data_IF_284909520353
#
_entry.id   IF_284909520353
#
_cell.length_a   1.000
_cell.length_b   1.000
_cell.length_c   1.000
_cell.angle_alpha   90.00
_cell.angle_beta   90.00
_cell.angle_gamma   90.00
#
_symmetry.space_group_name_H-M   'P 1'
#
loop_
_entity.id
_entity.type
_entity.pdbx_description
1 polymer ?
#
# COMPACT_ATOMS: atom_id res chain seq x y z
N UNK A 1 -29.36 -1.80 13.44
CA UNK A 1 -30.00 -2.35 12.08
C UNK A 1 -30.18 -4.00 12.40
N UNK A 2 -30.75 -4.48 11.68
CA UNK A 2 -31.47 -6.02 12.31
C UNK A 2 -30.47 -7.29 11.29
N UNK A 3 -30.36 -8.03 12.18
CA UNK A 3 -29.31 -8.93 11.36
C UNK A 3 -30.76 -10.55 11.43
N UNK A 4 -30.07 -11.11 10.17
CA UNK A 4 -30.88 -11.96 9.60
C UNK A 4 -29.93 -13.07 9.45
N UNK A 5 -30.86 -13.75 9.91
CA UNK A 5 -30.24 -15.68 9.99
C UNK A 5 -30.37 -16.34 8.08
N UNK A 6 -29.40 -15.85 7.33
CA UNK A 6 -29.35 -16.69 6.16
C UNK A 6 -29.86 -17.82 5.83
N UNK A 7 -29.93 -18.94 6.91
CA UNK A 7 -30.06 -20.42 6.69
C UNK A 7 -31.69 -20.47 6.46
N UNK A 8 -32.43 -19.30 7.19
CA UNK A 8 -34.10 -19.41 7.46
C UNK A 8 -34.70 -18.76 6.37
N UNK A 9 -33.74 -18.47 4.88
CA UNK A 9 -34.44 -18.39 3.89
C UNK A 9 -34.90 -19.22 3.55
N UNK A 10 -36.99 -18.67 3.31
CA UNK A 10 -37.73 -19.44 2.94
C UNK A 10 -38.80 -18.31 2.14
N UNK A 11 -39.73 -18.58 1.30
CA UNK A 11 -40.45 -18.14 0.28
C UNK A 11 -41.45 -17.55 1.05
N UNK A 12 -41.78 -15.85 0.79
CA UNK A 12 -42.33 -15.42 1.68
C UNK A 12 -44.11 -15.73 1.19
N UNK A 13 -44.87 -15.34 2.20
CA UNK A 13 -46.09 -16.59 1.92
C UNK A 13 -47.17 -15.29 1.93
N UNK A 14 -46.73 -14.14 2.45
CA UNK A 14 -47.74 -13.05 2.13
C UNK A 14 -47.60 -12.45 0.92
N UNK A 15 -46.61 -12.92 0.43
CA UNK A 15 -46.36 -11.88 -1.27
C UNK A 15 -45.34 -12.56 -1.92
N UNK A 16 -44.62 -11.62 -3.21
CA UNK A 16 -43.29 -11.90 -3.42
C UNK A 16 -41.97 -11.73 -2.80
N UNK A 17 -40.91 -12.44 -3.28
CA UNK A 17 -39.99 -12.42 -2.72
C UNK A 17 -39.21 -13.66 -1.36
N UNK A 18 -38.43 -13.45 -0.54
CA UNK A 18 -37.79 -14.17 0.54
C UNK A 18 -37.70 -13.32 1.94
N UNK A 19 -38.31 -13.92 3.09
CA UNK A 19 -38.10 -13.95 4.15
C UNK A 19 -36.81 -14.62 5.04
N UNK A 20 -36.55 -14.08 5.92
CA UNK A 20 -35.86 -14.94 7.03
C UNK A 20 -35.74 -14.34 8.29
N UNK A 21 -35.89 -15.15 9.08
CA UNK A 21 -35.97 -15.32 10.61
C UNK A 21 -34.50 -14.33 11.04
N UNK A 22 -35.06 -12.94 12.06
CA UNK A 22 -33.71 -12.27 13.11
C UNK A 22 -33.46 -12.95 13.59
N UNK A 23 -31.87 -13.28 14.24
CA UNK A 23 -31.73 -13.94 15.40
C UNK A 23 -31.77 -13.08 16.64
N UNK A 24 -32.16 -14.30 17.67
CA UNK A 24 -32.47 -13.74 18.50
C UNK A 24 -31.15 -12.69 19.10
N UNK A 25 -31.67 -11.53 20.31
CA UNK A 25 -31.37 -10.31 20.61
C UNK A 25 -30.15 -9.74 19.24
N UNK A 26 -30.63 -9.71 18.03
CA UNK A 26 -29.69 -9.21 17.19
C UNK A 26 -28.54 -9.54 17.43
N UNK A 27 -28.04 -11.01 17.75
CA UNK A 27 -26.71 -11.27 17.74
C UNK A 27 -26.62 -12.78 16.91
N UNK A 28 -25.62 -12.96 16.13
CA UNK A 28 -25.04 -13.73 15.31
C UNK A 28 -24.57 -15.26 16.56
N UNK A 29 -25.14 -16.19 16.64
CA UNK A 29 -24.97 -17.36 17.97
C UNK A 29 -23.08 -17.60 17.17
N UNK A 30 -22.11 -18.13 18.32
CA UNK A 30 -20.92 -18.41 17.99
C UNK A 30 -20.61 -19.61 17.11
N UNK A 31 -21.71 -20.60 17.09
CA UNK A 31 -21.30 -21.75 16.60
C UNK A 31 -21.59 -21.60 15.14
N UNK A 32 -22.58 -20.64 14.97
CA UNK A 32 -22.41 -20.04 13.41
C UNK A 32 -21.85 -19.32 12.58
N UNK A 33 -20.25 -18.63 12.86
CA UNK A 33 -19.60 -18.07 13.13
C UNK A 33 -18.32 -19.00 12.29
N UNK A 34 -18.08 -18.47 11.09
CA UNK A 34 -16.64 -18.84 10.13
C UNK A 34 -15.42 -19.18 11.26
N UNK A 35 -14.94 -19.82 11.76
CA UNK A 35 -13.75 -19.34 12.35
C UNK A 35 -12.58 -19.01 11.61
N UNK A 36 -12.19 -18.92 10.34
CA UNK A 36 -11.30 -18.22 9.34
C UNK A 36 -11.87 -16.41 9.91
N UNK A 37 -13.08 -16.44 9.59
CA UNK A 37 -13.64 -14.72 9.38
C UNK A 37 -13.39 -14.44 11.11
N UNK A 38 -13.24 -15.09 12.06
CA UNK A 38 -13.23 -14.56 13.97
C UNK A 38 -11.65 -14.22 13.92
N UNK A 39 -10.43 -15.47 13.33
CA UNK A 39 -9.23 -14.68 13.18
C UNK A 39 -8.97 -13.56 12.25
N UNK A 40 -9.48 -13.41 10.88
CA UNK A 40 -9.39 -12.28 10.42
C UNK A 40 -9.61 -10.80 11.10
N UNK A 41 -10.50 -10.71 11.79
CA UNK A 41 -11.12 -9.66 12.64
C UNK A 41 -10.40 -9.01 13.75
N UNK A 42 -9.30 -10.14 14.13
CA UNK A 42 -8.68 -9.83 15.27
C UNK A 42 -7.58 -8.93 14.54
N UNK A 43 -7.20 -8.79 13.37
CA UNK A 43 -6.73 -8.01 12.72
C UNK A 43 -7.03 -6.32 12.16
N UNK A 44 -8.15 -6.14 12.86
CA UNK A 44 -9.06 -4.81 12.80
C UNK A 44 -9.18 -4.33 14.02
N UNK A 45 -9.41 -2.72 14.28
CA UNK A 45 -8.88 -2.22 15.35
C UNK A 45 -10.94 -2.69 15.85
N UNK A 46 -11.52 -2.25 16.86
CA UNK A 46 -12.31 -1.91 17.24
C UNK A 46 -12.86 -0.70 17.05
N UNK A 47 -14.43 -0.32 17.13
CA UNK A 47 -14.65 1.35 17.03
C UNK A 47 -13.75 2.29 18.05
N UNK A 48 -13.47 3.29 18.03
CA UNK A 48 -13.14 4.45 18.70
C UNK A 48 -14.31 5.43 19.15
N UNK A 49 -15.22 5.40 18.35
CA UNK A 49 -15.89 6.28 18.33
C UNK A 49 -17.60 5.91 17.98
N UNK A 50 -18.66 6.54 18.43
CA UNK A 50 -20.06 6.12 17.87
C UNK A 50 -20.53 5.43 16.95
N UNK A 51 -19.95 6.13 15.95
CA UNK A 51 -20.28 6.19 14.20
C UNK A 51 -21.54 6.87 14.15
N UNK A 52 -22.06 6.66 12.82
CA UNK A 52 -23.33 7.59 12.06
C UNK A 52 -24.78 6.97 12.52
N UNK A 53 -25.77 7.77 13.12
CA UNK A 53 -26.85 7.23 13.60
C UNK A 53 -27.56 5.71 12.32
N UNK A 54 -27.63 4.74 12.79
CA UNK A 54 -28.27 4.40 12.19
C UNK A 54 -27.38 2.82 11.42
N UNK A 55 -26.94 3.67 11.00
CA UNK A 55 -25.59 2.52 10.11
C UNK A 55 -24.23 2.19 10.94
N UNK A 56 -23.71 3.09 11.98
CA UNK A 56 -22.81 3.05 12.91
C UNK A 56 -21.31 2.75 11.69
N UNK A 57 -21.60 3.65 10.82
CA UNK A 57 -20.40 4.03 9.79
C UNK A 57 -19.71 4.72 10.36
N UNK A 58 -18.26 5.41 9.75
CA UNK A 58 -17.50 6.12 10.29
C UNK A 58 -17.00 5.81 12.15
N UNK A 59 -17.27 4.73 12.43
CA UNK A 59 -17.02 4.12 13.85
C UNK A 59 -15.33 4.45 14.93
N UNK A 60 -14.93 4.53 13.44
CA UNK A 60 -13.03 4.11 14.03
C UNK A 60 -12.37 5.50 12.73
N UNK A 61 -11.60 6.64 14.09
CA UNK A 61 -10.52 7.24 13.52
C UNK A 61 -9.63 7.16 13.81
N UNK A 62 -8.51 7.07 13.02
CA UNK A 62 -7.00 7.40 13.29
C UNK A 62 -6.14 8.54 12.83
N UNK A 63 -5.51 9.36 13.67
CA UNK A 63 -4.96 10.38 13.00
C UNK A 63 -3.11 10.04 13.59
N UNK A 64 -2.69 10.47 12.32
CA UNK A 64 -0.88 10.53 12.24
C UNK A 64 -0.97 10.92 11.36
N UNK A 65 0.54 10.71 10.97
CA UNK A 65 1.70 11.75 9.75
C UNK A 65 2.11 10.46 8.72
N UNK A 66 1.68 10.93 7.70
CA UNK A 66 2.69 10.19 6.25
C UNK A 66 4.44 10.74 6.44
N UNK A 67 5.13 9.84 6.82
CA UNK A 67 6.65 10.41 6.76
C UNK A 67 7.24 10.43 5.60
N UNK A 68 8.04 10.96 4.68
CA UNK A 68 9.11 11.15 3.70
C UNK A 68 10.14 11.71 4.24
N UNK A 69 11.01 10.63 3.78
CA UNK A 69 12.50 10.52 3.74
C UNK A 69 12.93 10.82 2.47
N UNK A 70 13.89 12.08 2.35
CA UNK A 70 14.43 12.53 0.78
C UNK A 70 15.73 12.37 1.13
N UNK A 71 17.01 11.69 0.10
CA UNK A 71 18.16 12.40 0.30
C UNK A 71 18.45 12.40 -1.26
N UNK A 72 19.22 13.69 -1.49
CA UNK A 72 19.46 14.03 -2.72
C UNK A 72 21.44 14.50 -2.68
N UNK A 73 21.86 13.65 -3.50
CA UNK A 73 22.92 13.85 -3.69
C UNK A 73 23.60 14.68 -5.03
N UNK A 74 24.70 15.71 -5.47
CA UNK A 74 24.84 16.26 -6.63
C UNK A 74 26.03 16.20 -6.28
N UNK A 75 26.75 15.87 -7.24
CA UNK A 75 28.33 16.17 -7.75
C UNK A 75 28.71 16.04 -9.01
N UNK A 76 29.34 17.35 -9.33
CA UNK A 76 29.46 18.20 -10.13
C UNK A 76 31.39 18.46 -10.39
N UNK A 77 32.12 18.32 -11.45
CA UNK A 77 33.33 18.41 -11.83
C UNK A 77 33.24 19.60 -13.22
N UNK A 78 33.69 20.24 -13.10
CA UNK A 78 34.04 20.87 -14.56
C UNK A 78 35.69 21.33 -14.72
N UNK A 79 35.86 21.03 -15.61
CA UNK A 79 37.42 21.22 -16.22
C UNK A 79 37.80 21.29 -17.25
N UNK A 80 39.09 22.83 -17.28
CA UNK A 80 39.23 23.04 -18.37
C UNK A 80 40.74 22.49 -18.89
N UNK A 81 40.84 21.63 -19.98
CA UNK A 81 41.63 20.84 -20.41
C UNK A 81 42.66 22.12 -21.41
N UNK A 82 42.23 22.99 -22.32
CA UNK A 82 42.63 23.83 -22.35
C UNK A 82 41.93 24.87 -22.57
N UNK A 83 42.72 26.13 -23.64
CA UNK A 83 41.62 27.48 -23.67
C UNK A 83 40.87 27.17 -24.92
N UNK A 84 40.84 25.86 -25.47
CA UNK A 84 40.13 25.74 -26.27
C UNK A 84 38.89 24.31 -26.27
N UNK A 85 39.25 23.89 -25.02
CA UNK A 85 38.25 22.38 -24.61
C UNK A 85 37.68 22.65 -23.42
N UNK A 86 37.05 22.38 -22.61
CA UNK A 86 36.19 22.10 -21.49
C UNK A 86 35.71 20.77 -21.35
N UNK A 87 35.44 20.52 -20.58
CA UNK A 87 35.08 19.31 -19.85
C UNK A 87 34.03 19.23 -18.54
N UNK A 88 32.23 18.88 -18.53
CA UNK A 88 32.36 18.42 -17.53
C UNK A 88 31.48 17.18 -16.91
N UNK A 89 31.34 16.86 -15.89
CA UNK A 89 30.43 15.86 -15.58
C UNK A 89 29.84 16.16 -14.73
N UNK A 90 28.34 15.48 -13.96
CA UNK A 90 27.60 15.55 -12.91
C UNK A 90 27.35 14.13 -13.07
N UNK A 91 26.85 13.97 -11.52
CA UNK A 91 26.14 12.59 -11.35
C UNK A 91 25.34 13.44 -9.95
N UNK A 92 23.83 12.77 -10.12
CA UNK A 92 23.09 13.03 -9.22
C UNK A 92 22.42 11.95 -8.74
N UNK A 93 22.17 11.94 -7.97
CA UNK A 93 21.57 10.35 -6.87
C UNK A 93 20.49 11.04 -5.71
N UNK A 94 19.09 10.66 -5.82
CA UNK A 94 18.24 10.76 -4.84
C UNK A 94 17.18 9.39 -4.56
N UNK A 95 17.05 9.91 -3.93
CA UNK A 95 16.73 8.27 -2.47
C UNK A 95 15.36 9.03 -1.89
N UNK A 96 13.98 8.40 -2.31
CA UNK A 96 12.77 9.06 -1.68
C UNK A 96 12.32 7.85 -0.90
N UNK A 97 11.67 7.96 0.81
CA UNK A 97 10.68 6.80 1.03
C UNK A 97 9.83 7.63 1.15
N UNK A 98 8.57 7.19 1.22
CA UNK A 98 7.07 7.30 1.97
C UNK A 98 6.99 6.49 2.58
N UNK A 99 6.56 6.35 3.68
CA UNK A 99 6.33 5.73 4.81
C UNK A 99 4.85 6.18 5.10
N UNK A 100 3.56 5.70 4.73
CA UNK A 100 2.29 6.04 5.01
C UNK A 100 1.88 5.82 6.26
N UNK A 101 1.17 7.23 6.53
CA UNK A 101 0.59 6.89 7.83
C UNK A 101 -0.14 5.47 8.55
N UNK A 102 0.42 4.87 9.59
CA UNK A 102 -0.57 3.61 10.67
C UNK A 102 -1.46 4.30 11.24
N UNK A 103 -2.89 3.86 10.33
CA UNK A 103 -3.97 4.06 11.02
C UNK A 103 -4.23 2.94 11.62
N UNK A 104 -3.97 1.42 11.68
CA UNK A 104 -4.17 0.60 13.04
C UNK A 104 -3.23 0.75 14.09
N UNK A 105 -2.96 0.09 15.47
CA UNK A 105 -1.67 -0.12 16.00
C UNK A 105 -1.00 -0.83 15.51
N UNK A 106 0.26 -1.06 15.73
CA UNK A 106 1.66 -1.66 15.23
C UNK A 106 1.20 -2.60 15.05
N UNK A 107 0.60 -3.55 16.22
CA UNK A 107 0.00 -5.41 15.25
C UNK A 107 -0.70 -5.64 14.27
N UNK A 108 -1.54 -4.54 14.18
CA UNK A 108 -2.80 -4.61 13.21
C UNK A 108 -2.28 -3.77 11.89
N UNK A 109 -1.21 -3.67 11.97
CA UNK A 109 -0.89 -2.29 10.35
C UNK A 109 -0.76 -3.72 9.57
N UNK A 110 -0.36 -4.52 9.45
CA UNK A 110 -0.10 -5.57 8.52
C UNK A 110 -1.22 -6.23 7.64
N UNK A 111 -2.71 -5.78 8.28
CA UNK A 111 -4.37 -5.63 7.30
C UNK A 111 -4.47 -4.84 6.90
N UNK A 112 -3.92 -3.64 6.93
CA UNK A 112 -4.16 -2.06 6.56
C UNK A 112 -3.42 -2.45 4.96
N UNK A 113 -3.07 -3.44 4.33
CA UNK A 113 -2.66 -3.41 3.23
C UNK A 113 -1.79 -1.94 2.50
N UNK A 114 -1.42 -0.89 3.45
CA UNK A 114 -0.25 0.02 2.96
C UNK A 114 0.79 -0.39 2.40
N UNK A 115 1.66 0.70 1.75
CA UNK A 115 2.47 0.19 0.80
C UNK A 115 3.59 1.19 1.41
N UNK A 116 4.56 0.55 1.60
CA UNK A 116 5.88 2.02 2.04
C UNK A 116 6.56 2.05 0.24
N UNK A 117 6.57 3.33 -0.43
CA UNK A 117 7.01 3.77 -1.67
C UNK A 117 8.61 3.98 -1.51
N UNK A 118 9.23 3.33 -2.09
CA UNK A 118 10.84 3.67 -2.65
C UNK A 118 11.11 4.35 -3.88
N UNK A 119 11.87 5.46 -3.94
CA UNK A 119 12.11 5.59 -5.32
C UNK A 119 13.69 6.62 -5.18
N UNK A 120 14.05 5.47 -6.16
CA UNK A 120 15.58 5.72 -6.28
C UNK A 120 16.20 6.20 -8.29
N UNK A 121 16.16 7.60 -7.64
CA UNK A 121 16.58 7.90 -9.07
C UNK A 121 18.13 8.52 -9.65
N UNK A 122 18.94 7.93 -10.34
CA UNK A 122 20.37 8.30 -10.62
C UNK A 122 20.12 8.99 -12.03
N UNK A 123 20.81 9.68 -12.03
CA UNK A 123 21.45 10.92 -13.64
C UNK A 123 23.16 10.77 -13.67
N UNK A 124 23.63 10.75 -15.00
CA UNK A 124 24.75 11.11 -14.81
C UNK A 124 24.72 11.45 -16.19
N UNK A 125 25.64 12.83 -16.52
CA UNK A 125 26.01 13.25 -17.65
C UNK A 125 27.31 13.82 -18.01
N UNK A 126 27.57 13.79 -18.96
CA UNK A 126 29.08 14.09 -19.24
C UNK A 126 29.16 14.87 -20.28
N UNK A 127 29.58 15.95 -20.42
CA UNK A 127 29.72 17.10 -21.88
C UNK A 127 31.39 17.21 -22.21
N UNK A 128 31.41 17.07 -23.59
CA UNK A 128 32.93 17.65 -23.94
C UNK A 128 32.72 18.77 -24.88
N UNK A 129 33.25 19.69 -24.99
CA UNK A 129 32.93 21.11 -26.27
C UNK A 129 34.74 21.04 -26.18
N UNK A 130 34.70 21.22 -27.58
CA UNK A 130 36.32 21.95 -28.10
C UNK A 130 35.93 22.88 -29.42
N UNK A 131 36.54 24.47 -29.23
CA UNK A 131 36.70 24.72 -30.17
C UNK A 131 37.70 24.60 -31.33
N UNK A 132 37.30 23.95 -32.53
CA UNK A 132 38.36 23.60 -33.43
C UNK A 132 38.67 25.16 -34.46
N UNK A 133 37.63 26.45 -34.49
CA UNK A 133 38.42 27.25 -35.21
C UNK A 133 37.03 28.61 -34.51
N UNK A 134 37.25 29.91 -34.66
CA UNK A 134 36.55 30.85 -34.35
C UNK A 134 35.31 30.48 -34.76
N UNK A 135 34.81 29.49 -35.63
CA UNK A 135 33.78 29.71 -36.28
C UNK A 135 33.16 28.03 -36.52
N UNK A 136 34.18 27.56 -35.65
CA UNK A 136 33.66 26.34 -35.04
C UNK A 136 33.60 25.40 -33.98
N UNK A 137 32.31 24.82 -33.45
CA UNK A 137 32.36 24.34 -32.19
C UNK A 137 32.03 22.94 -32.75
N UNK A 138 32.80 21.79 -31.75
CA UNK A 138 32.55 20.56 -31.41
C UNK A 138 32.04 20.26 -30.13
N UNK A 139 30.65 19.64 -30.07
CA UNK A 139 29.91 19.22 -28.74
C UNK A 139 29.73 18.09 -28.09
N UNK A 140 30.17 16.92 -27.52
CA UNK A 140 29.62 15.24 -27.52
C UNK A 140 29.22 15.37 -25.91
N UNK A 141 28.21 14.59 -26.40
CA UNK A 141 27.21 14.78 -24.67
C UNK A 141 26.68 13.21 -24.86
N UNK A 142 26.69 13.15 -23.23
CA UNK A 142 26.53 11.73 -22.89
C UNK A 142 25.80 11.63 -21.57
N UNK A 143 24.94 11.40 -21.12
CA UNK A 143 23.78 10.96 -20.51
C UNK A 143 23.04 9.98 -20.34
N UNK A 144 22.83 9.42 -18.68
CA UNK A 144 22.02 8.01 -17.90
C UNK A 144 21.37 8.14 -17.54
N UNK A 145 20.14 8.02 -17.30
CA UNK A 145 19.24 8.31 -16.37
C UNK A 145 18.10 6.94 -16.15
N UNK A 146 18.13 6.26 -14.63
CA UNK A 146 17.43 5.49 -14.18
C UNK A 146 16.93 5.48 -12.66
N UNK A 147 15.74 5.46 -13.24
CA UNK A 147 14.70 5.32 -11.76
C UNK A 147 14.03 4.07 -11.64
N UNK A 148 14.06 3.92 -10.23
CA UNK A 148 13.85 2.78 -9.39
C UNK A 148 12.86 2.75 -8.51
N UNK A 149 11.16 1.94 -9.02
CA UNK A 149 10.06 2.23 -7.81
C UNK A 149 10.39 0.90 -7.02
N UNK A 150 10.06 0.76 -6.11
CA UNK A 150 9.85 -0.35 -5.00
C UNK A 150 8.67 -0.35 -4.18
N UNK A 151 7.75 -1.06 -4.03
CA UNK A 151 7.01 -0.98 -3.43
C UNK A 151 6.52 -2.25 -2.62
N UNK A 152 6.99 -1.87 -1.24
CA UNK A 152 6.92 -2.99 -0.09
C UNK A 152 5.68 -2.73 1.20
N UNK A 153 4.48 -4.18 0.73
CA UNK A 153 3.29 -3.86 1.48
C UNK A 153 3.95 -4.24 2.85
N UNK A 154 3.09 -3.77 3.75
CA UNK A 154 3.55 -4.14 5.35
C UNK A 154 3.24 -5.53 6.02
N UNK A 155 1.92 -6.60 4.85
CA UNK A 155 1.73 -7.28 5.41
C UNK A 155 2.97 -8.63 4.72
N UNK A 156 3.97 -7.99 3.98
CA UNK A 156 4.38 -9.24 3.39
C UNK A 156 5.23 -10.21 4.27
N UNK A 157 5.33 -11.38 3.79
CA UNK A 157 6.05 -12.67 4.88
C UNK A 157 4.40 -12.99 5.86
N UNK A 158 3.01 -12.30 6.35
CA UNK A 158 2.43 -13.14 6.57
C UNK A 158 1.98 -14.08 6.04
N UNK A 159 1.75 -15.53 6.66
CA UNK A 159 1.31 -16.89 6.42
C UNK A 159 -0.44 -16.63 6.33
N UNK A 160 -1.17 -16.54 4.90
CA UNK A 160 -2.26 -16.70 5.07
C UNK A 160 -3.32 -18.09 5.48
N UNK A 161 -2.50 -19.32 5.46
CA UNK A 161 -2.69 -20.37 6.92
C UNK A 161 -2.56 -19.97 8.09
N UNK A 162 -2.51 -19.55 8.64
CA UNK A 162 -2.14 -18.89 10.28
C UNK A 162 -3.17 -18.60 10.76
N UNK A 163 -4.53 -17.80 9.65
CA UNK A 163 -5.88 -17.50 9.91
C UNK A 163 -6.68 -18.80 10.19
N UNK A 164 -6.07 -20.18 9.39
CA UNK A 164 -7.30 -21.21 9.26
C UNK A 164 -7.95 -21.30 8.20
N UNK A 165 -6.58 -20.19 7.21
CA UNK A 165 -6.95 -21.06 5.37
C UNK A 165 -6.37 -22.24 5.38
N UNK A 166 -6.63 -23.30 4.79
CA UNK A 166 -5.72 -24.44 4.15
C UNK A 166 -4.66 -24.24 4.02
N UNK A 167 -3.48 -24.65 4.96
CA UNK A 167 -2.29 -25.21 4.60
C UNK A 167 -1.21 -24.78 2.90
N UNK A 168 -1.84 -25.37 2.20
CA UNK A 168 -1.75 -25.69 0.53
C UNK A 168 -1.85 -23.93 0.34
N UNK A 169 -2.34 -23.52 0.32
CA UNK A 169 -2.54 -21.55 0.11
C UNK A 169 -1.25 -21.15 0.16
N UNK A 170 -0.15 -21.81 1.38
CA UNK A 170 0.79 -20.82 2.06
C UNK A 170 1.90 -21.15 0.47
N UNK A 171 1.54 -21.94 -0.51
CA UNK A 171 2.62 -22.43 -1.39
C UNK A 171 2.13 -22.08 -2.84
N UNK A 172 0.74 -22.01 -2.86
CA UNK A 172 0.39 -21.87 -4.25
C UNK A 172 0.25 -20.30 -4.31
N UNK A 173 0.68 -19.23 -3.45
CA UNK A 173 0.53 -18.00 -3.76
C UNK A 173 1.76 -17.52 -4.06
N UNK A 174 2.37 -16.31 -5.06
CA UNK A 174 3.24 -15.52 -5.76
C UNK A 174 3.90 -15.12 -4.18
N UNK A 175 3.35 -14.27 -3.34
CA UNK A 175 3.77 -13.85 -1.89
C UNK A 175 3.00 -13.89 -1.14
N UNK A 176 3.75 -14.34 0.28
CA UNK A 176 2.89 -14.31 1.30
C UNK A 176 2.63 -13.17 1.98
N UNK A 177 1.72 -12.86 1.65
CA UNK A 177 0.89 -11.57 2.46
C UNK A 177 -0.07 -11.46 3.39
N UNK A 178 -0.82 -10.94 3.82
CA UNK A 178 -2.05 -10.67 4.46
C UNK A 178 -3.03 -10.69 3.22
N UNK A 179 -4.16 -11.52 3.37
CA UNK A 179 -4.95 -11.24 2.85
C UNK A 179 -5.58 -9.89 1.96
N UNK A 180 -6.01 -9.20 0.87
CA UNK A 180 -7.17 -8.62 0.53
C UNK A 180 -8.74 -8.87 0.79
N UNK A 181 -9.22 -7.87 2.07
CA UNK A 181 -10.53 -8.61 2.48
C UNK A 181 -11.68 -7.15 2.28
N UNK A 182 -12.46 -7.83 1.03
CA UNK A 182 -13.81 -6.70 1.00
C UNK A 182 -15.05 -6.97 1.46
N UNK A 183 -15.42 -6.30 2.35
CA UNK A 183 -16.58 -6.44 3.05
C UNK A 183 -17.80 -5.32 3.17
N UNK A 184 -18.75 -5.84 1.59
CA UNK A 184 -19.45 -5.33 1.53
C UNK A 184 -20.16 -4.20 2.60
N UNK A 185 -19.97 -2.81 2.30
CA UNK A 185 -20.62 -1.98 3.23
C UNK A 185 -19.87 -1.65 4.33
N UNK A 186 -18.30 -2.12 4.36
CA UNK A 186 -16.82 -1.92 5.18
C UNK A 186 -16.46 -0.90 3.75
N UNK A 187 -15.94 0.42 4.37
CA UNK A 187 -14.89 0.68 3.29
C UNK A 187 -13.40 0.65 4.18
N UNK A 188 -12.44 -0.26 3.78
CA UNK A 188 -11.19 -0.01 3.96
C UNK A 188 -10.51 0.97 2.93
N UNK A 189 -10.46 1.96 3.72
CA UNK A 189 -9.75 3.38 2.68
C UNK A 189 -8.09 3.21 3.06
#
# INVERSE_FOLDING_TARGET
IRIFNPFTTRANPAGSGFIRDQFADNKIPQNLMDPVALNILKFYPLPNQPGDAGTNANNYVASGSTQINLDNYDFRIDHRISERQTFFARYSHRYTQDVPLKAFSEELTIAEGRVIQENRARNFVAEYTYTLSPSTLLTARVGFARTLFVFSNQGLGFKPSSLGLPAAIDSVVDRQMFPAIGVSGMTTS
#
